data_IF_049571488793
#
_entry.id   IF_049571488793
#
_cell.length_a   1.000
_cell.length_b   1.000
_cell.length_c   1.000
_cell.angle_alpha   90.00
_cell.angle_beta   90.00
_cell.angle_gamma   90.00
#
_symmetry.space_group_name_H-M   'P 1'
#
loop_
_entity.id
_entity.type
_entity.pdbx_description
1 polymer ?
#
# COMPACT_ATOMS: atom_id res chain seq x y z
N UNK A 1 40.37 76.46 37.02
CA UNK A 1 41.49 75.58 37.09
C UNK A 1 41.38 74.43 35.55
N UNK A 2 41.98 74.83 34.59
CA UNK A 2 41.78 73.93 33.60
C UNK A 2 41.88 72.62 33.48
N UNK A 3 41.20 72.02 32.61
CA UNK A 3 41.78 70.88 31.86
C UNK A 3 40.73 70.30 30.49
N UNK A 4 41.44 70.52 29.63
CA UNK A 4 40.42 70.23 28.17
C UNK A 4 40.47 68.52 28.12
N UNK A 5 39.21 68.11 27.08
CA UNK A 5 38.95 66.93 26.58
C UNK A 5 39.67 66.27 25.17
N UNK A 6 39.98 65.68 25.43
CA UNK A 6 40.82 64.71 23.91
C UNK A 6 39.44 64.65 22.98
N UNK A 7 39.13 64.95 22.11
CA UNK A 7 38.43 64.60 20.66
C UNK A 7 38.99 62.95 20.10
N UNK A 8 37.87 62.45 20.29
CA UNK A 8 38.24 61.13 19.99
C UNK A 8 37.26 60.87 18.47
N UNK A 9 38.25 60.91 17.60
CA UNK A 9 37.28 61.51 15.78
C UNK A 9 37.19 59.82 15.50
N UNK A 10 36.10 59.26 15.94
CA UNK A 10 35.32 57.93 15.28
C UNK A 10 34.95 58.28 13.89
N UNK A 11 35.44 57.74 12.69
CA UNK A 11 34.89 57.79 11.28
C UNK A 11 33.89 56.77 10.82
N UNK A 12 32.88 57.45 10.20
CA UNK A 12 31.75 56.62 11.05
C UNK A 12 31.70 56.20 8.80
N UNK A 13 32.14 54.91 9.02
CA UNK A 13 32.15 54.04 7.54
C UNK A 13 30.79 53.91 7.28
N UNK A 14 29.91 54.67 6.28
CA UNK A 14 28.62 54.52 5.76
C UNK A 14 28.72 53.22 4.69
N UNK A 15 27.92 52.01 4.73
CA UNK A 15 28.24 51.47 4.17
C UNK A 15 26.65 51.55 2.93
N UNK A 16 26.15 52.24 2.39
CA UNK A 16 25.00 52.53 1.51
C UNK A 16 24.89 51.11 0.90
N UNK A 17 24.04 50.61 1.84
CA UNK A 17 23.19 48.81 0.83
C UNK A 17 22.20 49.10 -0.24
N UNK A 18 22.36 49.31 -1.29
CA UNK A 18 21.89 49.04 -2.58
C UNK A 18 20.82 48.09 -2.60
N UNK A 19 19.50 48.34 -2.25
CA UNK A 19 18.25 47.87 -2.38
C UNK A 19 17.88 47.69 -3.71
N UNK A 20 18.56 46.76 -4.31
CA UNK A 20 17.74 46.00 -5.61
C UNK A 20 16.06 46.07 -5.81
N UNK A 21 15.45 46.15 -6.18
CA UNK A 21 14.16 46.01 -5.70
C UNK A 21 13.90 44.50 -6.85
N UNK A 22 13.51 43.77 -6.23
CA UNK A 22 12.88 42.08 -6.34
C UNK A 22 11.72 42.28 -7.22
N UNK A 23 12.01 42.44 -8.34
CA UNK A 23 11.17 42.01 -9.19
C UNK A 23 10.65 41.09 -9.33
N UNK A 24 9.91 39.88 -8.36
CA UNK A 24 9.52 39.16 -8.56
C UNK A 24 8.43 38.55 -9.84
N UNK A 25 8.92 38.08 -10.89
CA UNK A 25 8.23 37.82 -11.66
C UNK A 25 7.75 37.12 -11.54
N UNK A 26 6.15 36.79 -11.71
CA UNK A 26 4.99 36.20 -11.57
C UNK A 26 4.89 35.39 -12.71
N UNK A 27 5.71 34.32 -12.73
CA UNK A 27 5.74 33.79 -14.10
C UNK A 27 3.86 33.18 -14.56
N UNK A 28 3.76 33.53 -15.83
CA UNK A 28 2.28 33.21 -15.89
C UNK A 28 1.52 32.09 -15.21
N UNK A 29 0.70 31.97 -14.19
CA UNK A 29 0.46 30.47 -14.34
C UNK A 29 -0.60 29.68 -14.95
N UNK A 30 -0.02 28.96 -16.15
CA UNK A 30 -0.13 28.27 -16.92
C UNK A 30 -1.32 27.65 -16.51
N UNK A 31 -3.15 28.30 -16.90
CA UNK A 31 -3.83 27.87 -16.49
C UNK A 31 -4.13 26.62 -16.81
N UNK A 32 -4.03 25.19 -16.61
CA UNK A 32 -4.13 24.20 -16.92
C UNK A 32 -5.60 23.51 -17.17
N UNK A 33 -5.93 24.30 -18.23
CA UNK A 33 -7.82 24.25 -18.78
C UNK A 33 -8.25 22.47 -18.24
N UNK A 34 -8.78 22.63 -17.47
CA UNK A 34 -8.91 21.21 -16.84
C UNK A 34 -9.97 20.76 -17.79
N UNK A 35 -8.97 19.13 -18.83
CA UNK A 35 -9.02 18.56 -19.78
C UNK A 35 -10.42 18.02 -18.77
N UNK A 36 -11.82 17.90 -19.96
CA UNK A 36 -13.13 17.47 -19.29
C UNK A 36 -12.68 15.63 -19.31
N UNK A 37 -13.12 14.94 -18.02
CA UNK A 37 -13.20 14.15 -17.79
C UNK A 37 -13.46 13.09 -18.96
N UNK A 38 -12.55 12.00 -19.39
CA UNK A 38 -12.41 11.37 -20.43
C UNK A 38 -13.68 10.71 -20.40
N UNK A 39 -14.21 10.28 -21.25
CA UNK A 39 -15.76 9.74 -21.27
C UNK A 39 -15.54 8.10 -20.72
N UNK A 40 -16.71 7.75 -19.42
CA UNK A 40 -16.44 6.98 -18.74
C UNK A 40 -16.67 5.14 -19.47
N UNK A 41 -17.30 4.87 -20.67
CA UNK A 41 -17.61 4.29 -21.01
C UNK A 41 -16.76 4.56 -22.77
N UNK A 42 -16.31 3.97 -23.42
CA UNK A 42 -15.80 3.94 -25.07
C UNK A 42 -17.52 4.03 -25.62
N UNK A 43 -16.82 4.40 -27.22
CA UNK A 43 -18.07 4.21 -27.94
C UNK A 43 -18.11 2.78 -28.64
N UNK A 44 -16.92 2.41 -28.77
CA UNK A 44 -16.77 0.64 -29.19
C UNK A 44 -15.61 0.01 -28.20
N UNK A 45 -15.41 -1.54 -28.24
CA UNK A 45 -14.38 -2.51 -27.54
C UNK A 45 -14.78 -3.96 -28.03
N UNK A 46 -13.96 -4.13 -28.71
CA UNK A 46 -13.64 -5.84 -28.89
C UNK A 46 -14.74 -5.96 -29.70
N UNK A 47 -14.75 -5.62 -30.71
CA UNK A 47 -16.12 -5.03 -32.03
C UNK A 47 -17.71 -5.14 -31.58
N UNK A 48 -17.63 -4.73 -30.16
CA UNK A 48 -19.17 -4.51 -30.16
C UNK A 48 -18.85 -2.83 -29.88
N UNK A 49 -20.13 -2.12 -30.57
CA UNK A 49 -20.18 -1.13 -31.12
C UNK A 49 -21.56 -0.37 -30.48
N UNK A 50 -21.54 0.89 -29.62
CA UNK A 50 -22.43 1.34 -28.71
C UNK A 50 -24.07 1.54 -29.50
N UNK A 51 -24.90 1.04 -29.35
CA UNK A 51 -26.23 1.52 -29.74
C UNK A 51 -27.17 2.76 -28.98
N UNK A 52 -27.16 3.67 -30.17
CA UNK A 52 -27.61 4.85 -29.32
C UNK A 52 -27.09 5.81 -28.85
N UNK A 53 -27.30 6.07 -27.43
CA UNK A 53 -26.61 7.09 -26.47
C UNK A 53 -26.26 6.65 -25.12
N UNK A 54 -24.67 6.78 -24.54
CA UNK A 54 -25.24 6.55 -23.49
C UNK A 54 -26.20 7.23 -22.09
N UNK A 55 -26.74 7.01 -21.11
CA UNK A 55 -27.43 7.42 -20.12
C UNK A 55 -26.07 7.41 -19.31
N UNK A 56 -26.16 9.00 -18.95
CA UNK A 56 -25.13 9.28 -17.93
C UNK A 56 -25.65 10.28 -16.60
N UNK A 57 -25.31 10.11 -15.66
CA UNK A 57 -25.13 10.84 -14.06
C UNK A 57 -24.55 11.12 -13.36
N UNK A 58 -24.45 12.05 -12.63
CA UNK A 58 -23.72 12.36 -11.81
C UNK A 58 -23.92 12.39 -10.03
N UNK A 59 -25.55 11.90 -10.27
CA UNK A 59 -26.11 12.03 -8.77
C UNK A 59 -26.45 10.27 -8.51
N UNK A 60 -25.62 9.67 -7.42
CA UNK A 60 -25.79 8.76 -6.55
C UNK A 60 -27.67 7.98 -6.69
N UNK A 61 -28.36 8.73 -6.46
CA UNK A 61 -29.43 8.53 -6.21
C UNK A 61 -30.43 7.94 -7.72
N UNK A 62 -29.81 8.29 -8.83
CA UNK A 62 -30.55 8.42 -10.19
C UNK A 62 -29.38 6.97 -10.80
N UNK A 63 -28.61 6.78 -10.46
CA UNK A 63 -27.16 5.67 -10.41
C UNK A 63 -27.91 4.09 -10.33
N UNK A 64 -28.09 4.21 -9.13
CA UNK A 64 -29.11 3.43 -7.73
C UNK A 64 -29.21 4.24 -7.00
N UNK A 65 -30.99 4.18 -7.10
CA UNK A 65 -31.78 4.31 -5.95
C UNK A 65 -31.62 3.75 -4.87
N UNK A 66 -31.77 2.53 -5.02
CA UNK A 66 -31.55 1.77 -3.80
C UNK A 66 -30.79 1.20 -2.95
N UNK A 67 -29.56 1.95 -3.33
CA UNK A 67 -27.98 1.89 -2.88
C UNK A 67 -27.02 3.09 -3.01
N UNK A 68 -28.25 4.15 -2.91
CA UNK A 68 -28.13 5.38 -3.17
C UNK A 68 -26.72 5.92 -1.79
N UNK A 69 -26.85 5.65 -0.49
CA UNK A 69 -26.39 6.26 0.62
C UNK A 69 -24.80 5.33 0.55
N UNK A 70 -24.67 4.03 0.09
CA UNK A 70 -23.40 3.52 -0.10
C UNK A 70 -22.81 3.76 -1.32
N UNK A 71 -23.04 4.22 -2.17
CA UNK A 71 -22.65 5.11 -3.22
C UNK A 71 -21.82 6.16 -2.57
N UNK A 72 -22.55 6.83 -2.24
CA UNK A 72 -22.53 8.25 -1.70
C UNK A 72 -20.91 8.05 -0.57
N UNK A 73 -21.53 6.89 0.47
CA UNK A 73 -20.03 6.33 1.52
C UNK A 73 -18.66 5.81 0.50
N UNK A 74 -19.01 5.12 -0.31
CA UNK A 74 -17.83 4.84 -1.47
C UNK A 74 -17.08 6.28 -2.44
N UNK A 75 -17.61 7.08 -1.83
CA UNK A 75 -17.23 8.12 -2.76
C UNK A 75 -17.75 8.24 -4.37
N UNK A 76 -18.43 8.13 -5.11
CA UNK A 76 -19.20 8.07 -6.22
C UNK A 76 -19.15 9.21 -6.91
N UNK A 77 -18.52 9.25 -8.28
CA UNK A 77 -18.90 10.39 -9.15
C UNK A 77 -19.27 10.96 -9.96
N UNK A 78 -19.55 9.14 -11.20
CA UNK A 78 -20.53 9.69 -12.03
C UNK A 78 -20.42 7.66 -12.82
N UNK A 79 -21.86 7.87 -13.01
CA UNK A 79 -22.16 7.08 -13.66
C UNK A 79 -22.68 6.88 -15.17
N UNK A 80 -22.20 6.01 -16.14
CA UNK A 80 -22.65 6.32 -17.24
C UNK A 80 -23.32 4.16 -17.68
N UNK A 81 -24.25 4.29 -18.32
CA UNK A 81 -24.91 3.03 -18.96
C UNK A 81 -24.98 3.36 -20.54
N UNK A 82 -24.87 2.09 -21.12
CA UNK A 82 -25.15 1.64 -22.78
C UNK A 82 -25.57 0.20 -23.08
N UNK A 83 -26.35 0.44 -24.09
CA UNK A 83 -26.16 -0.92 -24.59
C UNK A 83 -24.83 -1.10 -26.31
N UNK A 84 -24.67 -2.26 -25.92
CA UNK A 84 -23.70 -2.64 -27.12
C UNK A 84 -23.79 -3.77 -28.10
N UNK A 85 -23.57 -3.67 -29.32
CA UNK A 85 -24.25 -4.97 -30.33
C UNK A 85 -22.77 -5.54 -30.65
N UNK A 86 -22.57 -6.74 -31.08
CA UNK A 86 -21.70 -7.58 -31.91
C UNK A 86 -22.34 -8.65 -32.60
N UNK A 87 -21.76 -8.78 -33.66
CA UNK A 87 -22.16 -9.16 -35.17
C UNK A 87 -23.28 -10.39 -34.25
N UNK A 88 -22.88 -10.66 -33.13
CA UNK A 88 -23.08 -12.24 -32.38
C UNK A 88 -24.11 -12.14 -30.93
N UNK A 89 -23.72 -10.98 -30.30
CA UNK A 89 -24.39 -10.72 -28.97
C UNK A 89 -24.48 -9.78 -28.65
N UNK A 90 -25.25 -9.42 -27.47
CA UNK A 90 -25.72 -7.97 -27.05
C UNK A 90 -25.33 -7.89 -25.75
N UNK A 91 -24.38 -6.89 -25.26
CA UNK A 91 -24.44 -6.59 -23.75
C UNK A 91 -24.90 -5.14 -23.29
N UNK A 92 -25.55 -5.28 -22.05
CA UNK A 92 -25.86 -3.82 -21.32
C UNK A 92 -24.69 -3.75 -20.37
N UNK A 93 -23.80 -2.88 -20.20
CA UNK A 93 -22.65 -2.21 -19.39
C UNK A 93 -23.35 -0.90 -18.87
N UNK A 94 -22.92 -1.48 -17.46
CA UNK A 94 -23.08 -0.13 -16.35
C UNK A 94 -21.79 -0.14 -15.43
N UNK A 95 -21.27 1.33 -15.61
CA UNK A 95 -20.07 1.73 -15.29
C UNK A 95 -20.39 2.67 -13.98
N UNK A 96 -19.56 2.98 -12.74
CA UNK A 96 -19.65 3.56 -11.50
C UNK A 96 -18.20 3.96 -11.48
N UNK A 97 -17.94 5.61 -11.74
CA UNK A 97 -16.50 5.86 -11.28
C UNK A 97 -16.56 6.51 -9.66
N UNK A 98 -15.55 5.70 -8.91
CA UNK A 98 -15.60 6.70 -7.83
C UNK A 98 -14.49 7.64 -7.33
N UNK A 99 -14.26 8.46 -6.62
CA UNK A 99 -12.92 9.27 -6.06
C UNK A 99 -11.78 8.39 -5.65
N UNK A 100 -11.50 7.01 -5.93
CA UNK A 100 -10.27 6.20 -6.12
C UNK A 100 -10.78 4.57 -6.02
N UNK A 101 -9.62 4.00 -6.01
CA UNK A 101 -9.43 2.49 -6.39
C UNK A 101 -10.03 1.68 -4.94
N UNK A 102 -10.10 2.56 -3.84
CA UNK A 102 -10.98 2.01 -2.81
C UNK A 102 -12.04 1.82 -2.76
N UNK A 103 -12.89 2.57 -3.31
CA UNK A 103 -14.44 2.86 -3.72
C UNK A 103 -15.12 2.28 -4.46
N UNK A 104 -14.02 1.98 -5.68
CA UNK A 104 -14.42 1.17 -6.79
C UNK A 104 -14.32 -0.25 -6.16
N UNK A 105 -13.10 -0.82 -5.21
CA UNK A 105 -13.45 -2.39 -5.11
C UNK A 105 -14.33 -2.33 -3.84
N UNK A 106 -15.21 -1.23 -3.01
CA UNK A 106 -15.85 -1.27 -1.94
C UNK A 106 -17.40 -1.79 -2.67
N UNK A 107 -18.00 -1.07 -3.63
CA UNK A 107 -18.34 -1.55 -4.45
C UNK A 107 -18.79 -2.61 -4.88
N UNK A 108 -17.09 -3.04 -5.63
CA UNK A 108 -17.14 -4.52 -6.04
C UNK A 108 -17.52 -5.70 -5.56
N UNK A 109 -17.01 -5.43 -3.71
CA UNK A 109 -17.41 -6.70 -3.37
C UNK A 109 -18.52 -6.33 -2.61
N UNK A 110 -19.25 -5.20 -2.26
CA UNK A 110 -20.79 -5.08 -2.41
C UNK A 110 -21.85 -5.39 -2.83
N UNK A 111 -21.36 -4.96 -4.55
CA UNK A 111 -22.27 -5.81 -5.68
C UNK A 111 -22.02 -7.00 -6.23
N UNK A 112 -20.77 -8.05 -5.47
CA UNK A 112 -20.60 -9.39 -5.66
C UNK A 112 -21.89 -10.04 -4.71
N UNK A 113 -22.64 -10.65 -5.41
CA UNK A 113 -23.83 -11.75 -4.96
C UNK A 113 -22.61 -12.88 -4.54
N UNK A 114 -23.25 -13.74 -3.86
CA UNK A 114 -22.71 -15.13 -3.58
C UNK A 114 -23.01 -16.02 -5.11
N UNK A 115 -22.10 -16.67 -5.04
CA UNK A 115 -21.79 -18.17 -6.49
C UNK A 115 -21.48 -17.62 -7.55
N UNK A 116 -21.07 -16.04 -7.08
CA UNK A 116 -20.25 -15.16 -8.94
C UNK A 116 -18.30 -15.96 -8.36
N UNK A 117 -18.16 -16.84 -9.82
CA UNK A 117 -16.90 -17.13 -10.13
C UNK A 117 -16.01 -16.16 -10.35
N UNK A 118 -14.95 -16.30 -9.73
CA UNK A 118 -13.62 -15.55 -9.86
C UNK A 118 -13.28 -15.21 -11.67
N UNK A 119 -13.12 -14.25 -12.17
CA UNK A 119 -12.70 -14.27 -13.11
C UNK A 119 -11.18 -13.32 -13.25
N UNK A 120 -10.70 -13.48 -14.32
CA UNK A 120 -9.15 -12.31 -14.46
C UNK A 120 -9.22 -11.00 -15.52
N UNK A 121 -10.06 -10.44 -15.40
CA UNK A 121 -10.77 -9.16 -15.32
C UNK A 121 -10.55 -7.59 -15.11
N UNK A 122 -9.99 -7.00 -15.30
CA UNK A 122 -9.15 -5.63 -14.50
C UNK A 122 -8.42 -6.13 -13.57
N UNK A 123 -8.71 -5.27 -12.28
CA UNK A 123 -7.67 -5.61 -10.72
C UNK A 123 -9.01 -6.87 -10.23
N UNK A 124 -9.83 -7.18 -10.86
CA UNK A 124 -10.83 -8.37 -10.24
C UNK A 124 -12.20 -8.47 -10.83
N UNK A 125 -12.65 -9.24 -11.27
CA UNK A 125 -13.45 -9.92 -11.28
C UNK A 125 -14.51 -10.85 -11.56
N UNK A 126 -15.78 -10.75 -12.01
CA UNK A 126 -16.40 -12.34 -10.81
C UNK A 126 -18.02 -12.27 -11.98
N UNK A 127 -18.35 -13.71 -11.96
CA UNK A 127 -19.34 -13.69 -13.06
C UNK A 127 -20.45 -14.86 -12.32
N UNK A 128 -21.31 -14.48 -13.20
CA UNK A 128 -22.46 -15.94 -12.49
C UNK A 128 -23.84 -15.79 -13.60
N UNK A 129 -23.76 -16.47 -14.27
CA UNK A 129 -24.55 -16.45 -15.37
C UNK A 129 -24.49 -15.89 -16.71
N UNK A 130 -25.20 -14.70 -16.97
CA UNK A 130 -25.37 -13.66 -17.82
C UNK A 130 -24.70 -12.16 -17.49
N UNK A 131 -24.07 -12.30 -16.04
CA UNK A 131 -23.86 -10.90 -15.50
C UNK A 131 -22.51 -11.52 -15.32
N UNK A 132 -21.44 -9.87 -15.58
CA UNK A 132 -20.04 -10.13 -15.17
C UNK A 132 -20.01 -8.88 -14.25
N UNK A 133 -18.92 -9.03 -13.03
CA UNK A 133 -19.10 -7.99 -12.27
C UNK A 133 -17.59 -7.42 -12.54
N UNK A 134 -16.89 -6.16 -12.45
CA UNK A 134 -15.10 -6.46 -12.25
C UNK A 134 -15.17 -4.81 -12.20
N UNK A 135 -14.02 -4.35 -11.52
CA UNK A 135 -13.27 -3.17 -11.45
C UNK A 135 -12.25 -3.07 -11.55
N UNK A 136 -11.69 -1.82 -12.54
CA UNK A 136 -10.37 -1.47 -12.91
C UNK A 136 -10.17 -0.15 -12.32
N UNK A 137 -8.72 0.20 -11.51
CA UNK A 137 -8.60 1.61 -10.99
C UNK A 137 -10.02 1.87 -10.53
N UNK A 138 -10.20 3.14 -10.48
CA UNK A 138 -11.52 3.66 -10.01
C UNK A 138 -12.98 3.55 -9.93
N UNK A 139 -12.60 2.58 -11.34
CA UNK A 139 -14.04 2.07 -12.12
C UNK A 139 -14.61 0.91 -11.78
N UNK A 140 -16.01 0.88 -11.24
CA UNK A 140 -16.66 -0.92 -11.11
C UNK A 140 -17.87 -0.98 -12.42
N UNK A 141 -17.59 -1.67 -12.91
CA UNK A 141 -18.48 -2.23 -14.27
C UNK A 141 -18.90 -3.12 -13.86
N UNK A 142 -20.23 -3.15 -14.00
CA UNK A 142 -21.26 -4.45 -14.14
C UNK A 142 -22.27 -4.76 -15.85
N UNK A 143 -21.17 -5.91 -16.31
CA UNK A 143 -21.97 -6.15 -17.63
C UNK A 143 -22.90 -7.20 -17.77
N UNK A 144 -23.87 -7.20 -18.29
CA UNK A 144 -25.04 -8.30 -18.33
C UNK A 144 -25.13 -8.62 -19.83
N UNK A 145 -25.01 -9.78 -20.49
CA UNK A 145 -24.89 -10.20 -21.84
C UNK A 145 -26.17 -11.07 -21.89
N UNK A 146 -26.60 -11.28 -23.18
CA UNK A 146 -27.93 -12.22 -23.85
C UNK A 146 -27.21 -13.80 -23.42
N UNK A 147 -25.97 -13.55 -24.03
CA UNK A 147 -25.58 -14.96 -23.93
C UNK A 147 -23.91 -15.03 -23.61
N UNK A 148 -23.78 -15.52 -22.58
CA UNK A 148 -21.91 -15.37 -22.04
C UNK A 148 -21.51 -16.51 -22.54
N UNK A 149 -20.15 -16.02 -23.34
CA UNK A 149 -19.37 -17.51 -23.90
C UNK A 149 -17.85 -16.84 -23.61
N UNK A 150 -16.81 -17.55 -24.10
CA UNK A 150 -15.62 -17.62 -23.91
C UNK A 150 -14.83 -16.03 -24.06
N UNK A 151 -15.59 -15.82 -25.66
CA UNK A 151 -15.03 -14.13 -26.38
C UNK A 151 -15.40 -13.22 -25.04
N UNK A 152 -16.82 -13.43 -24.60
CA UNK A 152 -17.22 -12.21 -23.61
C UNK A 152 -16.13 -11.59 -22.83
N UNK A 153 -15.52 -12.98 -21.90
CA UNK A 153 -14.55 -12.18 -21.25
C UNK A 153 -13.42 -11.36 -21.79
N UNK A 154 -12.74 -12.28 -23.16
CA UNK A 154 -11.73 -11.30 -23.61
C UNK A 154 -12.06 -10.14 -24.02
N UNK A 155 -13.42 -9.70 -24.77
CA UNK A 155 -13.95 -8.47 -24.80
C UNK A 155 -14.04 -7.88 -23.58
N UNK A 156 -14.95 -8.01 -22.45
CA UNK A 156 -14.29 -7.11 -21.36
C UNK A 156 -12.96 -6.87 -20.74
N UNK A 157 -11.79 -7.85 -21.08
CA UNK A 157 -10.51 -7.41 -21.00
C UNK A 157 -10.00 -6.07 -21.56
N UNK A 158 -10.63 -5.99 -22.83
CA UNK A 158 -10.65 -4.95 -23.75
C UNK A 158 -11.02 -3.37 -23.69
N UNK A 159 -12.47 -3.85 -22.92
CA UNK A 159 -12.72 -2.83 -22.56
C UNK A 159 -12.30 -2.47 -21.06
N UNK A 160 -11.82 -3.31 -20.02
CA UNK A 160 -10.91 -2.77 -18.56
C UNK A 160 -9.62 -2.00 -19.19
N UNK A 161 -9.29 -2.33 -20.03
CA UNK A 161 -7.79 -0.82 -20.64
C UNK A 161 -8.42 -0.12 -21.35
N UNK A 162 -9.93 0.05 -21.70
CA UNK A 162 -9.88 1.31 -22.41
C UNK A 162 -10.37 1.86 -21.37
N UNK A 163 -10.89 1.96 -19.87
CA UNK A 163 -11.20 2.19 -19.04
C UNK A 163 -10.83 3.66 -18.59
N UNK A 164 -10.83 4.88 -18.37
CA UNK A 164 -10.29 6.39 -17.44
C UNK A 164 -9.81 5.18 -16.36
N UNK A 165 -8.19 5.83 -16.74
CA UNK A 165 -7.19 5.32 -15.18
C UNK A 165 -7.36 7.02 -14.83
N UNK A 166 -7.03 6.30 -13.08
CA UNK A 166 -7.10 7.73 -12.68
C UNK A 166 -5.77 7.32 -11.97
N UNK A 167 -4.85 8.16 -11.67
CA UNK A 167 -3.01 8.20 -11.41
C UNK A 167 -3.15 8.69 -10.24
N UNK A 168 -1.77 8.50 -9.71
CA UNK A 168 -0.96 8.55 -8.23
C UNK A 168 -2.31 8.05 -7.19
N UNK A 169 -1.98 8.08 -6.12
CA UNK A 169 -2.35 7.20 -5.17
C UNK A 169 -4.03 7.13 -5.12
N UNK A 170 -4.85 7.89 -5.56
CA UNK A 170 -6.29 7.46 -5.96
C UNK A 170 -6.38 6.23 -7.06
N UNK A 171 -5.29 5.85 -7.73
CA UNK A 171 -5.53 4.90 -8.38
C UNK A 171 -4.70 3.36 -7.86
N UNK A 172 -4.12 3.43 -6.88
CA UNK A 172 -3.81 2.20 -5.53
C UNK A 172 -4.86 1.69 -4.93
N UNK A 173 -5.23 0.37 -5.20
CA UNK A 173 -5.82 -0.86 -4.94
C UNK A 173 -5.65 -0.42 -3.16
N UNK A 174 -6.75 -0.62 -2.18
CA UNK A 174 -6.57 -0.69 -1.27
C UNK A 174 -5.76 -1.75 -0.27
N UNK A 175 -4.80 -1.18 0.44
CA UNK A 175 -4.15 -2.36 1.07
C UNK A 175 -4.19 -3.60 2.34
N UNK A 176 -5.64 -3.33 2.39
CA UNK A 176 -6.23 -4.13 3.58
C UNK A 176 -6.67 -5.44 3.25
N UNK A 177 -6.58 -5.55 1.57
CA UNK A 177 -7.08 -7.19 1.40
C UNK A 177 -5.86 -7.45 1.63
N UNK A 178 -4.93 -7.47 1.35
CA UNK A 178 -3.52 -8.06 2.03
C UNK A 178 -3.53 -8.58 3.09
N UNK A 179 -3.73 -8.19 4.02
CA UNK A 179 -3.49 -9.21 5.48
C UNK A 179 -4.74 -9.84 5.80
N UNK A 180 -5.65 -9.97 4.91
CA UNK A 180 -6.47 -11.35 5.08
C UNK A 180 -5.53 -12.65 4.76
N UNK A 181 -6.13 -13.32 6.15
CA UNK A 181 -5.07 -14.88 5.51
C UNK A 181 -5.75 -15.31 4.54
N UNK A 182 -5.35 -16.08 3.53
CA UNK A 182 -6.02 -16.79 2.24
C UNK A 182 -5.76 -18.22 2.53
N UNK A 183 -5.55 -19.04 3.66
CA UNK A 183 -6.15 -20.76 3.27
C UNK A 183 -7.06 -20.58 4.29
N UNK A 184 -8.07 -21.21 3.89
CA UNK A 184 -9.74 -21.38 4.59
C UNK A 184 -10.42 -20.19 3.91
N UNK A 185 -9.73 -19.21 3.52
CA UNK A 185 -10.77 -17.77 3.10
C UNK A 185 -11.54 -18.72 1.71
N UNK A 186 -13.00 -18.19 2.10
CA UNK A 186 -13.89 -18.23 1.15
C UNK A 186 -14.25 -16.82 0.00
N UNK A 187 -13.26 -16.75 -0.86
CA UNK A 187 -13.01 -15.61 -2.00
C UNK A 187 -14.34 -14.78 -2.07
N UNK A 188 -15.17 -15.27 -2.26
CA UNK A 188 -16.81 -14.91 -3.04
C UNK A 188 -17.53 -14.13 -1.33
N UNK A 189 -16.67 -14.66 -0.07
CA UNK A 189 -17.60 -14.36 1.56
C UNK A 189 -16.99 -12.72 1.61
N UNK A 190 -15.82 -12.25 0.99
CA UNK A 190 -15.06 -10.77 1.09
C UNK A 190 -15.80 -9.82 0.69
N UNK A 191 -16.11 -8.95 1.63
CA UNK A 191 -16.74 -7.52 1.86
C UNK A 191 -15.87 -6.60 3.01
N UNK A 192 -15.71 -5.76 1.80
CA UNK A 192 -14.62 -4.46 1.88
C UNK A 192 -15.79 -2.91 2.44
N UNK A 193 -15.54 -2.41 3.02
CA UNK A 193 -16.53 -1.10 3.78
C UNK A 193 -16.04 0.29 3.85
N UNK A 194 -16.33 1.44 3.72
CA UNK A 194 -15.91 2.56 3.67
C UNK A 194 -16.92 3.24 4.33
N UNK A 195 -18.09 2.45 4.53
CA UNK A 195 -19.40 3.38 5.42
C UNK A 195 -20.33 2.70 6.08
N UNK A 196 -20.59 3.15 7.12
CA UNK A 196 -21.87 2.32 8.06
C UNK A 196 -22.72 1.59 7.52
N UNK A 197 -23.28 1.80 6.38
CA UNK A 197 -24.38 1.54 5.41
C UNK A 197 -24.07 0.53 4.96
N UNK A 198 -22.61 0.64 3.77
CA UNK A 198 -22.31 -0.52 3.22
C UNK A 198 -21.60 -1.59 4.03
N UNK A 199 -21.44 -1.26 5.42
CA UNK A 199 -20.59 -2.22 6.01
C UNK A 199 -22.41 -3.27 6.61
N UNK A 200 -23.28 -2.71 7.29
CA UNK A 200 -23.95 -3.22 7.99
C UNK A 200 -24.88 -3.72 6.66
N UNK A 201 -25.30 -3.71 5.41
CA UNK A 201 -25.92 -4.39 4.77
C UNK A 201 -25.10 -4.97 4.12
N UNK A 202 -24.19 -4.81 4.16
CA UNK A 202 -23.13 -6.35 3.71
C UNK A 202 -22.83 -7.27 5.11
N UNK A 203 -23.28 -7.11 5.77
CA UNK A 203 -23.63 -8.45 7.15
C UNK A 203 -22.46 -7.97 7.86
N UNK A 204 -22.57 -7.29 8.65
CA UNK A 204 -21.74 -6.60 9.27
C UNK A 204 -22.07 -6.77 10.82
N UNK A 205 -20.86 -7.70 11.13
CA UNK A 205 -20.95 -8.36 12.52
C UNK A 205 -21.22 -7.52 14.11
N UNK A 206 -20.44 -6.34 13.88
CA UNK A 206 -20.37 -5.38 15.64
C UNK A 206 -21.57 -4.67 14.52
N UNK A 207 -21.97 -3.69 15.65
CA UNK A 207 -22.61 -2.36 15.40
C UNK A 207 -21.91 -1.60 15.11
N UNK A 208 -22.00 -0.80 13.81
CA UNK A 208 -21.42 0.38 13.07
C UNK A 208 -20.73 1.28 14.32
N UNK A 209 -22.37 1.96 15.07
CA UNK A 209 -21.43 2.83 16.19
C UNK A 209 -20.02 2.13 17.03
N UNK A 210 -20.11 0.93 17.03
CA UNK A 210 -19.16 0.63 17.96
C UNK A 210 -17.67 1.00 17.00
N UNK A 211 -17.51 0.69 15.32
CA UNK A 211 -16.42 0.60 14.94
C UNK A 211 -15.83 2.60 14.46
N UNK A 212 -17.07 2.97 14.53
CA UNK A 212 -16.97 4.94 14.65
C UNK A 212 -16.24 5.06 13.41
N UNK A 213 -16.97 5.02 12.11
CA UNK A 213 -16.92 5.23 10.44
C UNK A 213 -16.49 6.97 10.85
N UNK A 214 -16.44 8.13 11.98
CA UNK A 214 -16.65 9.04 11.72
C UNK A 214 -14.96 9.46 12.17
N UNK A 215 -14.29 8.06 12.26
CA UNK A 215 -12.92 8.85 12.18
C UNK A 215 -12.07 7.69 10.86
N UNK A 216 -12.74 7.88 9.81
CA UNK A 216 -12.19 7.09 8.77
C UNK A 216 -11.50 5.70 8.42
N UNK A 217 -12.61 4.41 9.56
CA UNK A 217 -11.78 3.40 9.34
C UNK A 217 -12.27 2.81 8.17
N UNK A 218 -11.07 1.80 7.20
CA UNK A 218 -11.72 1.27 6.67
C UNK A 218 -12.07 0.06 7.17
N UNK A 219 -12.82 -1.19 6.59
CA UNK A 219 -13.49 -2.59 7.13
C UNK A 219 -13.45 -3.53 6.33
N UNK A 220 -13.14 -4.49 6.62
CA UNK A 220 -12.88 -6.00 5.61
C UNK A 220 -12.87 -7.35 6.56
N UNK A 221 -14.36 -7.85 6.00
CA UNK A 221 -14.69 -9.32 6.38
C UNK A 221 -14.41 -9.73 5.72
N UNK A 222 -14.16 -11.37 5.77
CA UNK A 222 -13.95 -12.58 5.31
C UNK A 222 -14.47 -13.48 5.65
N UNK A 223 -15.45 -14.48 5.15
CA UNK A 223 -15.58 -15.83 5.72
C UNK A 223 -14.51 -16.79 5.33
N UNK A 224 -14.70 -17.66 6.21
CA UNK A 224 -13.91 -19.04 6.37
C UNK A 224 -14.40 -20.15 6.94
N UNK A 225 -13.78 -21.09 6.21
CA UNK A 225 -14.60 -22.37 6.64
C UNK A 225 -13.26 -23.44 7.31
N UNK A 226 -13.61 -23.63 8.72
CA UNK A 226 -12.63 -24.24 9.45
C UNK A 226 -12.69 -25.18 9.92
N UNK A 227 -11.92 -26.58 10.45
CA UNK A 227 -12.04 -28.15 10.99
C UNK A 227 -13.60 -27.46 11.64
N UNK A 228 -13.36 -26.41 12.59
CA UNK A 228 -14.34 -26.20 14.06
C UNK A 228 -15.69 -25.81 13.46
N UNK A 229 -15.51 -25.26 12.00
CA UNK A 229 -17.00 -24.97 11.74
C UNK A 229 -16.82 -23.66 10.67
N UNK A 230 -17.85 -22.66 10.26
CA UNK A 230 -17.87 -22.01 9.49
C UNK A 230 -17.66 -20.48 9.75
N UNK A 231 -16.97 -19.27 9.88
CA UNK A 231 -17.15 -17.88 10.58
C UNK A 231 -16.66 -16.53 9.70
N UNK A 232 -16.65 -16.15 10.41
CA UNK A 232 -16.22 -14.04 9.74
C UNK A 232 -14.74 -13.80 10.83
N UNK A 233 -13.79 -13.41 9.72
CA UNK A 233 -12.98 -12.33 9.87
C UNK A 233 -13.05 -10.92 9.73
N UNK A 234 -13.33 -10.39 10.35
CA UNK A 234 -13.11 -8.63 10.19
C UNK A 234 -12.04 -8.06 10.30
N UNK A 235 -11.58 -7.33 9.64
CA UNK A 235 -10.40 -6.53 10.03
C UNK A 235 -10.78 -4.85 9.74
N UNK A 236 -10.48 -4.25 10.90
CA UNK A 236 -10.50 -2.55 10.80
C UNK A 236 -9.48 -2.12 10.81
N UNK A 237 -9.35 -0.97 10.18
CA UNK A 237 -8.03 -0.40 10.23
C UNK A 237 -8.65 1.00 10.30
N UNK A 238 -7.55 1.64 10.60
CA UNK A 238 -7.44 2.80 11.92
C UNK A 238 -6.48 3.85 11.46
N UNK A 239 -6.70 5.32 11.03
CA UNK A 239 -5.64 6.28 10.77
C UNK A 239 -4.89 6.07 11.23
N UNK A 240 -5.18 5.85 13.09
CA UNK A 240 -3.63 5.78 13.90
C UNK A 240 -3.94 4.54 14.69
N UNK A 241 -3.09 4.36 15.35
CA UNK A 241 -2.46 2.96 16.34
C UNK A 241 -3.44 3.58 17.72
N UNK A 242 -3.38 4.86 18.07
CA UNK A 242 -4.00 5.52 19.32
C UNK A 242 -5.51 5.30 18.88
N UNK A 243 -6.29 5.53 17.84
CA UNK A 243 -7.52 5.12 17.52
C UNK A 243 -8.11 3.87 17.46
N UNK A 244 -7.13 2.80 17.20
CA UNK A 244 -6.86 1.19 16.80
C UNK A 244 -7.55 0.70 18.42
N UNK A 245 -6.35 1.20 19.32
CA UNK A 245 -6.04 0.95 20.90
C UNK A 245 -7.25 1.10 21.51
N UNK A 246 -7.73 2.73 21.31
CA UNK A 246 -9.33 2.92 22.10
C UNK A 246 -10.57 1.86 21.37
N UNK A 247 -10.44 1.85 19.97
CA UNK A 247 -11.37 1.24 19.66
C UNK A 247 -11.78 -0.60 20.07
N UNK A 248 -10.42 -0.86 19.66
CA UNK A 248 -10.16 -2.46 20.39
C UNK A 248 -10.62 -2.57 21.19
N UNK A 249 -10.14 -1.82 22.80
CA UNK A 249 -11.16 -1.87 24.26
C UNK A 249 -12.11 -1.34 24.06
N UNK A 250 -12.77 -0.96 23.42
CA UNK A 250 -14.47 -0.82 23.48
C UNK A 250 -15.11 -2.08 23.07
N UNK A 251 -14.43 -2.73 21.86
CA UNK A 251 -14.93 -3.43 21.05
C UNK A 251 -14.74 -4.78 22.04
N UNK A 252 -13.62 -5.49 22.79
CA UNK A 252 -13.18 -5.79 24.02
C UNK A 252 -14.55 -6.08 24.86
N UNK A 253 -14.46 -4.70 25.45
CA UNK A 253 -15.80 -4.31 26.60
C UNK A 253 -17.43 -4.68 26.33
N UNK A 254 -17.65 -4.43 25.10
CA UNK A 254 -18.55 -4.73 24.35
C UNK A 254 -19.13 -6.40 24.29
N UNK A 255 -18.03 -7.42 23.43
CA UNK A 255 -17.80 -8.32 24.16
C UNK A 255 -18.10 -9.42 25.59
N UNK A 256 -17.11 -8.83 26.07
CA UNK A 256 -17.49 -9.05 27.37
C UNK A 256 -18.75 -9.02 28.13
N UNK A 257 -19.62 -7.85 27.83
CA UNK A 257 -20.62 -7.84 28.63
C UNK A 257 -21.62 -8.59 28.10
N UNK A 258 -21.37 -9.60 27.24
CA UNK A 258 -22.51 -10.49 26.77
C UNK A 258 -23.09 -10.08 25.29
N UNK A 259 -22.65 -9.02 25.16
CA UNK A 259 -23.47 -8.74 23.43
C UNK A 259 -23.44 -9.47 22.78
N UNK A 260 -24.18 -10.13 21.63
CA UNK A 260 -23.79 -11.13 20.63
C UNK A 260 -23.36 -10.11 19.17
N UNK A 261 -22.75 -10.26 18.58
CA UNK A 261 -22.62 -9.17 17.12
C UNK A 261 -23.94 -9.94 16.62
N UNK A 262 -24.64 -8.92 15.08
CA UNK A 262 -24.87 -9.48 14.26
C UNK A 262 -24.97 -10.57 13.82
N UNK A 263 -25.92 -11.37 13.05
CA UNK A 263 -25.59 -12.56 12.51
C UNK A 263 -25.16 -12.02 11.46
N UNK A 264 -24.12 -12.78 10.67
CA UNK A 264 -23.37 -12.61 9.70
C UNK A 264 -24.69 -13.14 8.21
N UNK A 265 -24.09 -12.17 6.72
CA UNK A 265 -25.18 -12.52 5.81
C UNK A 265 -25.69 -13.77 5.66
N UNK A 266 -24.74 -15.13 5.65
CA UNK A 266 -24.99 -16.40 4.87
C UNK A 266 -26.44 -17.16 5.52
N UNK A 267 -27.29 -17.19 4.96
CA UNK A 267 -28.84 -18.71 5.89
C UNK A 267 -28.01 -19.62 6.45
N UNK A 268 -26.64 -20.27 6.08
CA UNK A 268 -25.82 -21.18 6.73
C UNK A 268 -25.73 -21.38 8.14
N UNK A 269 -25.18 -19.53 8.56
CA UNK A 269 -25.37 -19.38 9.76
C UNK A 269 -26.08 -18.85 10.89
N UNK A 270 -27.73 -18.68 10.29
CA UNK A 270 -28.99 -18.45 10.81
C UNK A 270 -29.37 -19.46 11.95
N UNK A 271 -28.91 -20.62 11.91
CA UNK A 271 -28.83 -21.80 12.95
C UNK A 271 -28.09 -21.77 13.78
N UNK A 272 -26.85 -20.86 13.76
CA UNK A 272 -25.46 -21.55 14.98
C UNK A 272 -25.54 -20.23 15.65
N UNK A 273 -25.13 -20.53 17.23
CA UNK A 273 -25.10 -19.59 18.04
C UNK A 273 -23.96 -18.80 17.74
N UNK A 274 -23.95 -17.86 16.90
CA UNK A 274 -22.92 -16.70 16.43
C UNK A 274 -22.50 -15.84 17.84
N UNK A 275 -21.12 -16.31 18.21
CA UNK A 275 -20.12 -15.84 19.24
C UNK A 275 -19.34 -14.83 18.51
N UNK A 276 -19.01 -13.65 19.16
CA UNK A 276 -17.73 -13.09 19.15
C UNK A 276 -16.66 -13.78 19.88
N UNK A 277 -15.97 -14.50 19.33
CA UNK A 277 -15.15 -15.44 20.07
C UNK A 277 -14.17 -14.46 20.30
N UNK A 278 -13.27 -13.62 19.62
CA UNK A 278 -11.84 -12.86 20.17
C UNK A 278 -11.71 -11.69 19.54
N UNK A 279 -11.00 -10.70 19.88
CA UNK A 279 -10.28 -9.42 19.60
C UNK A 279 -9.04 -9.53 19.57
N UNK A 280 -8.35 -9.07 18.57
CA UNK A 280 -6.56 -8.37 18.64
C UNK A 280 -6.58 -7.62 17.99
N UNK A 281 -5.44 -6.60 18.28
CA UNK A 281 -4.71 -5.58 17.87
C UNK A 281 -3.76 -5.80 17.26
N UNK A 282 -3.16 -5.30 16.20
CA UNK A 282 -1.41 -5.61 15.57
C UNK A 282 -1.70 -3.80 14.76
N UNK A 283 -0.77 -3.15 15.89
CA UNK A 283 -1.05 -1.50 15.06
C UNK A 283 -1.91 -0.68 14.78
N UNK A 284 -2.02 -0.96 13.70
CA UNK A 284 -3.49 0.15 13.01
C UNK A 284 -4.72 -0.86 12.87
N UNK A 285 -4.44 -1.73 12.39
CA UNK A 285 -5.25 -3.45 12.48
C UNK A 285 -6.02 -3.72 14.27
N UNK A 286 -7.47 -4.02 13.73
CA UNK A 286 -8.06 -4.89 14.39
C UNK A 286 -8.93 -5.41 14.08
N UNK A 287 -8.69 -6.84 14.95
CA UNK A 287 -9.10 -8.07 13.97
C UNK A 287 -9.94 -8.76 14.76
N UNK A 288 -11.05 -9.05 14.41
CA UNK A 288 -12.07 -9.88 15.24
C UNK A 288 -12.53 -11.12 14.62
N UNK A 289 -13.21 -12.07 15.24
CA UNK A 289 -13.60 -13.05 14.95
C UNK A 289 -15.33 -13.41 15.47
N UNK A 290 -15.47 -14.20 14.94
CA UNK A 290 -17.34 -14.43 15.35
C UNK A 290 -17.68 -15.65 14.34
N UNK A 291 -18.59 -16.39 14.69
CA UNK A 291 -19.27 -17.63 14.05
C UNK A 291 -19.43 -18.74 14.93
N UNK A 292 -18.94 -19.99 14.11
CA UNK A 292 -19.38 -21.17 14.74
C UNK A 292 -17.53 -22.01 15.16
N UNK A 293 -16.69 -21.19 14.82
CA UNK A 293 -15.10 -21.49 15.06
C UNK A 293 -15.23 -21.73 16.57
N UNK A 294 -14.22 -22.26 16.99
CA UNK A 294 -13.41 -22.85 18.69
C UNK A 294 -12.58 -21.85 18.52
N UNK A 295 -12.30 -21.60 20.21
CA UNK A 295 -11.74 -20.48 20.54
C UNK A 295 -10.28 -20.62 19.88
N UNK A 296 -10.11 -22.10 20.00
CA UNK A 296 -8.15 -22.06 19.45
C UNK A 296 -7.82 -21.75 18.13
N UNK A 297 -9.13 -22.40 17.38
CA UNK A 297 -9.52 -22.02 15.61
C UNK A 297 -9.36 -20.14 15.22
N UNK A 298 -10.07 -19.96 16.72
CA UNK A 298 -10.50 -18.01 16.49
C UNK A 298 -9.01 -17.43 16.68
N UNK A 299 -8.48 -17.81 17.76
CA UNK A 299 -6.85 -17.59 18.12
C UNK A 299 -5.88 -17.48 16.81
N UNK A 300 -5.85 -18.97 16.76
CA UNK A 300 -5.02 -18.82 15.56
C UNK A 300 -5.05 -17.75 13.85
N UNK A 301 -6.67 -17.55 13.92
CA UNK A 301 -6.94 -16.88 13.06
C UNK A 301 -6.37 -15.66 12.91
N UNK A 302 -6.61 -15.19 14.06
CA UNK A 302 -6.41 -13.39 14.62
C UNK A 302 -4.49 -13.53 14.58
N UNK A 303 -4.12 -14.43 14.99
CA UNK A 303 -2.89 -14.44 15.16
C UNK A 303 -1.98 -14.43 13.80
N UNK A 304 -2.79 -14.74 12.71
CA UNK A 304 -2.17 -14.15 11.19
C UNK A 304 -2.14 -13.59 10.36
N UNK A 305 -3.14 -11.94 11.18
CA UNK A 305 -3.70 -10.79 11.34
C UNK A 305 -2.22 -9.99 11.63
N UNK A 306 -1.26 -9.56 11.29
CA UNK A 306 -0.34 -8.87 11.61
C UNK A 306 0.03 -7.68 10.88
N UNK A 307 0.16 -6.77 11.35
CA UNK A 307 0.57 -5.14 10.51
C UNK A 307 2.17 -4.79 11.27
N UNK A 308 2.59 -5.11 9.77
CA UNK A 308 4.50 -5.28 9.54
C UNK A 308 4.28 -3.61 8.77
N UNK A 309 4.48 -2.43 9.80
CA UNK A 309 4.92 -1.22 9.06
C UNK A 309 6.01 -1.38 9.02
N UNK A 310 6.24 -1.89 7.43
CA UNK A 310 7.22 -1.73 6.78
C UNK A 310 7.58 0.01 6.40
N UNK A 311 8.44 0.70 7.38
CA UNK A 311 8.31 2.28 6.78
C UNK A 311 9.06 2.08 5.32
N UNK A 312 8.78 2.20 4.46
CA UNK A 312 9.03 2.44 3.23
C UNK A 312 9.16 4.13 3.42
N UNK A 313 10.64 4.43 3.79
CA UNK A 313 10.83 5.91 3.66
C UNK A 313 10.57 6.10 1.95
N UNK A 314 10.28 7.07 1.80
CA UNK A 314 10.38 7.42 0.11
C UNK A 314 11.99 7.85 -0.21
N UNK A 315 12.40 7.41 -0.12
CA UNK A 315 14.04 6.80 -0.56
C UNK A 315 14.35 7.24 -2.25
N UNK A 316 14.40 8.15 -3.01
CA UNK A 316 14.60 8.15 -4.29
C UNK A 316 15.81 6.83 -5.19
N UNK A 317 15.16 6.43 -5.96
CA UNK A 317 15.66 5.68 -6.61
C UNK A 317 17.41 5.39 -6.95
N UNK A 318 17.94 4.40 -6.07
CA UNK A 318 19.40 4.52 -5.93
C UNK A 318 19.82 4.45 -4.69
N UNK A 319 18.63 4.95 -3.90
CA UNK A 319 19.20 5.10 -2.30
C UNK A 319 19.88 3.96 -1.67
N UNK A 320 21.17 4.11 -1.05
CA UNK A 320 21.86 3.38 -0.53
C UNK A 320 21.68 3.52 1.35
N UNK A 321 20.71 2.85 2.05
CA UNK A 321 20.96 2.80 3.19
C UNK A 321 22.35 3.42 3.96
N UNK A 322 22.05 4.41 4.94
CA UNK A 322 23.15 4.71 5.95
C UNK A 322 24.25 3.18 6.29
N UNK A 323 23.52 2.26 7.15
CA UNK A 323 24.40 0.94 7.75
C UNK A 323 24.73 0.26 6.60
N UNK A 324 24.13 0.18 5.10
CA UNK A 324 24.89 -0.35 3.90
C UNK A 324 26.13 0.73 3.16
N UNK A 325 25.98 2.01 3.69
CA UNK A 325 27.19 2.76 3.22
C UNK A 325 28.55 2.47 4.14
N UNK A 326 28.20 2.54 5.24
CA UNK A 326 29.50 2.32 6.53
C UNK A 326 29.53 1.48 5.91
N UNK A 327 29.01 -0.56 5.69
CA UNK A 327 29.47 -1.49 5.50
C UNK A 327 30.40 -1.08 4.37
N UNK A 328 29.85 -0.74 3.37
CA UNK A 328 31.02 -1.07 2.06
C UNK A 328 32.07 0.21 2.29
N UNK A 329 32.18 0.77 3.32
CA UNK A 329 33.02 1.49 3.51
C UNK A 329 34.16 0.93 4.62
N UNK A 330 33.57 0.18 5.36
CA UNK A 330 34.10 -0.30 6.10
C UNK A 330 35.20 -1.86 5.27
N UNK A 331 34.40 -2.44 4.62
CA UNK A 331 34.98 -3.38 3.24
C UNK A 331 35.87 -2.95 2.39
N UNK A 332 35.92 -2.01 2.14
CA UNK A 332 36.64 -1.09 0.96
C UNK A 332 38.05 -0.79 2.41
N UNK A 333 37.84 -0.09 2.85
CA UNK A 333 38.99 0.00 4.63
C UNK A 333 39.91 -1.07 4.74
N UNK A 334 39.46 -2.22 4.97
CA UNK A 334 39.87 -3.18 5.15
C UNK A 334 40.71 -4.06 3.94
N UNK A 335 39.92 -4.11 2.87
CA UNK A 335 40.37 -4.17 1.84
C UNK A 335 42.11 -4.03 1.33
N UNK A 336 41.73 -2.66 1.86
CA UNK A 336 42.78 -1.70 1.55
C UNK A 336 44.04 -2.12 2.17
N UNK A 337 43.69 -2.19 3.14
CA UNK A 337 44.67 -2.58 4.59
C UNK A 337 45.45 -4.11 4.38
N UNK A 338 44.68 -4.76 4.17
CA UNK A 338 45.43 -6.04 3.15
C UNK A 338 45.98 -6.48 2.27
N UNK A 339 45.52 -5.32 1.49
CA UNK A 339 46.51 -4.72 0.04
C UNK A 339 47.63 -4.21 0.08
N UNK A 340 47.58 -3.28 1.56
CA UNK A 340 48.60 -2.40 1.40
C UNK A 340 49.81 -3.45 2.20
N UNK A 341 49.25 -4.59 3.26
CA UNK A 341 49.85 -5.08 4.16
C UNK A 341 50.25 -6.34 3.31
N UNK A 342 50.23 -6.94 2.06
CA UNK A 342 50.24 -7.94 1.15
C UNK A 342 51.94 -7.13 0.27
N UNK A 343 51.29 -5.69 0.11
CA UNK A 343 52.62 -5.24 -0.80
C UNK A 343 53.80 -4.67 0.02
N UNK A 344 53.59 -4.45 1.38
CA UNK A 344 54.69 -4.42 2.25
C UNK A 344 55.28 -5.80 2.60
N UNK A 345 54.74 -6.57 2.66
CA UNK A 345 55.12 -7.93 3.12
C UNK A 345 55.99 -8.57 1.73
N UNK A 346 55.46 -8.29 0.89
CA UNK A 346 56.16 -8.72 -0.94
C UNK A 346 57.49 -7.81 -0.76
N UNK A 347 57.45 -6.51 -0.59
CA UNK A 347 58.29 -5.79 -1.00
C UNK A 347 59.48 -5.94 0.49
N UNK A 348 59.23 -6.13 1.24
CA UNK A 348 60.22 -6.68 2.66
C UNK A 348 60.95 -7.91 2.24
N UNK A 349 60.38 -8.59 1.81
CA UNK A 349 60.98 -10.52 1.11
C UNK A 349 61.71 -9.79 -0.03
N UNK A 350 61.04 -9.18 -1.29
CA UNK A 350 62.59 -8.73 -2.25
C UNK A 350 63.20 -7.90 -2.15
N UNK A 351 63.76 -6.49 -1.21
CA UNK A 351 64.38 -6.07 -0.65
C UNK A 351 65.35 -6.29 0.47
N UNK A 352 64.51 -7.40 1.46
CA UNK A 352 65.53 -7.83 2.42
C UNK A 352 66.26 -9.36 2.22
N UNK A 353 65.31 -10.10 1.15
CA UNK A 353 65.52 -11.31 0.41
C UNK A 353 66.44 -11.54 -0.80
N UNK A 354 66.35 -10.56 -1.36
CA UNK A 354 67.26 -9.71 -2.80
C UNK A 354 68.22 -9.46 -1.89
N UNK A 355 68.76 -8.42 -0.98
CA UNK A 355 69.88 -8.00 -0.57
C UNK A 355 70.34 -9.66 0.19
N UNK A 356 69.74 -10.05 1.16
CA UNK A 356 70.89 -11.16 1.53
C UNK A 356 71.29 -12.39 0.68
N UNK A 357 70.57 -12.56 -0.84
CA UNK A 357 70.67 -13.44 -1.69
C UNK A 357 72.18 -12.88 -2.08
N UNK A 358 72.18 -11.26 -2.49
CA UNK A 358 73.33 -11.18 -3.35
C UNK A 358 74.65 -11.14 -1.66
N UNK A 359 74.41 -10.84 -0.44
CA UNK A 359 75.18 -10.93 -0.08
C UNK A 359 76.02 -12.77 0.05
N UNK A 360 75.27 -13.62 0.21
CA UNK A 360 75.38 -14.99 0.77
C UNK A 360 75.95 -15.43 -1.35
N UNK A 361 75.96 -14.85 -2.05
CA UNK A 361 76.74 -15.19 -3.21
C UNK A 361 78.02 -14.75 -3.66
N UNK A 362 78.28 -13.62 -2.88
CA UNK A 362 79.54 -12.77 -2.56
C UNK A 362 79.96 -13.06 -1.36
N UNK A 363 80.26 -14.37 -0.66
CA UNK A 363 80.77 -15.02 0.23
C UNK A 363 80.40 -14.29 1.95
N UNK A 364 79.57 -13.46 1.91
CA UNK A 364 79.19 -12.70 2.82
C UNK A 364 78.29 -13.58 3.55
N UNK A 365 77.92 -13.33 5.21
CA UNK A 365 76.59 -13.88 5.92
C UNK A 365 75.73 -13.39 5.49
N UNK A 366 74.73 -13.97 5.58
CA UNK A 366 73.35 -13.22 4.96
C UNK A 366 72.94 -12.64 5.65
N UNK A 367 73.07 -12.16 7.15
CA UNK A 367 72.68 -11.32 7.89
C UNK A 367 74.23 -10.12 8.65
N UNK A 368 73.27 -8.73 8.20
CA UNK A 368 74.39 -7.63 8.48
C UNK A 368 74.77 -7.67 9.90
N UNK A 369 74.16 -8.29 10.56
CA UNK A 369 74.05 -8.32 12.52
C UNK A 369 75.66 -8.41 12.83
N UNK A 370 76.55 -9.57 11.97
CA UNK A 370 77.85 -9.96 12.19
C UNK A 370 78.76 -8.70 12.29
N UNK A 371 78.39 -8.04 11.24
CA UNK A 371 79.46 -7.21 10.47
C UNK A 371 79.32 -5.76 11.73
N UNK A 372 78.38 -5.96 12.55
CA UNK A 372 78.85 -4.91 13.44
C UNK A 372 80.03 -4.81 14.48
N UNK A 373 80.59 -4.44 14.56
CA UNK A 373 82.17 -4.32 15.57
C UNK A 373 81.31 -3.47 17.24
N UNK A 374 80.89 -4.06 17.69
CA UNK A 374 80.46 -3.46 19.40
C UNK A 374 81.89 -2.57 20.16
N UNK A 375 81.96 -1.60 19.90
CA UNK A 375 82.88 -0.16 20.26
C UNK A 375 82.80 -1.05 21.21
N UNK A 376 83.78 -1.44 21.96
CA UNK A 376 83.47 -1.87 23.53
C UNK A 376 84.68 -0.38 24.11
N UNK A 377 83.58 0.82 25.33
CA UNK A 377 84.20 1.60 25.79
C UNK A 377 84.67 0.96 26.58
N UNK A 378 85.87 1.41 27.11
CA UNK A 378 86.68 0.77 28.73
C UNK A 378 86.95 2.19 29.30
N UNK A 379 85.23 2.19 30.09
CA UNK A 379 85.85 3.61 31.39
C UNK A 379 86.80 2.45 32.40
N UNK A 380 87.62 3.48 32.54
CA UNK A 380 88.58 4.08 33.29
C UNK A 380 88.16 4.51 34.64
#
# INVERSE_FOLDING_TARGET
MLLRPHSLRISLLATALLALPLFAQTAPQKVIATALPAPLLPESFAGFELQGKLDKTTEPGTADPSNTQVLVEDGFRDFASGNYKSNVNTVTIRAMRFADASGAYSAYTFYRIPGMAPEDIGKGGAANGDRVLFWNGATLVDAKFDHLTAMSAAALRDLAEKLPMVGGAAGVPPPLPGFLPRTDLEPTHTRYSLGPEAYTRSGGVLPAALIDFSKSPEVLSGGFNLRSGEGTLTIIEYPTPQIAAQRERAIAAYLKAGNQPQQPFTEALQNSNVQALATRRSGLLVAVTSGGFDAADAHKLLDKVNYEASVTWNNPAGYVSEPTKAARLLVSVVTFCLIACGATFLLGIFLGGGRALYRVARGKSASSVEDMEFIKLNLR
#
